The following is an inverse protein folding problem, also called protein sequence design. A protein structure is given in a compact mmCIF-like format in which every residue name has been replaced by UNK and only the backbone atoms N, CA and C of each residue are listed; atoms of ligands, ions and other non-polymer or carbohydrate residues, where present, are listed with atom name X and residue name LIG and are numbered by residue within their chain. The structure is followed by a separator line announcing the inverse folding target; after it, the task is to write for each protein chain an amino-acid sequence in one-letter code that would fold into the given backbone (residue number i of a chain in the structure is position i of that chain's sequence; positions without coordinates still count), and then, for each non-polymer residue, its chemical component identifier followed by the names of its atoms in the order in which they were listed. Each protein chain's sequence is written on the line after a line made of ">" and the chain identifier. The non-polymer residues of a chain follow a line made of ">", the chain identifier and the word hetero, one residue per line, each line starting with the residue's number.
data_IF_551431534848
#
_entry.id   IF_551431534848
#
_cell.length_a   1.000
_cell.length_b   1.000
_cell.length_c   1.000
_cell.angle_alpha   90.00
_cell.angle_beta   90.00
_cell.angle_gamma   90.00
#
_symmetry.space_group_name_H-M   'P 1'
#
loop_
_entity.id
_entity.type
_entity.pdbx_description
1 polymer ?
#
# COMPACT_ATOMS: atom_id res chain seq x y z
N UNK A 1 -4.26 37.64 18.63
CA UNK A 1 -4.92 37.14 17.39
C UNK A 1 -3.76 36.97 15.99
N UNK A 2 -2.93 37.12 15.91
CA UNK A 2 -1.76 36.70 14.84
C UNK A 2 -1.39 35.27 15.08
N UNK A 3 -1.08 34.87 16.08
CA UNK A 3 -0.53 33.26 16.83
C UNK A 3 -1.94 32.38 16.54
N UNK A 4 -3.02 32.44 17.49
CA UNK A 4 -3.90 31.96 16.87
C UNK A 4 -4.23 31.53 15.27
N UNK A 5 -3.95 32.55 14.21
CA UNK A 5 -4.54 32.07 12.98
C UNK A 5 -3.34 31.69 12.10
N UNK A 6 -2.04 31.97 12.69
CA UNK A 6 -1.03 31.14 12.19
C UNK A 6 -0.95 29.46 12.86
N UNK A 7 -1.50 29.02 13.94
CA UNK A 7 -2.32 27.71 14.45
C UNK A 7 -3.15 26.96 13.25
N UNK A 8 -3.45 27.68 13.09
CA UNK A 8 -5.04 27.43 12.39
C UNK A 8 -4.54 27.47 11.09
N UNK A 9 -3.68 28.20 9.86
CA UNK A 9 -3.53 27.61 8.77
C UNK A 9 -2.38 26.52 9.01
N UNK A 10 -1.39 26.58 9.68
CA UNK A 10 -0.55 25.36 9.95
C UNK A 10 -1.35 23.92 9.98
N UNK A 11 -2.64 24.08 10.61
CA UNK A 11 -3.18 22.84 10.98
C UNK A 11 -4.03 22.40 9.41
N UNK A 12 -4.64 23.51 8.91
CA UNK A 12 -5.39 22.87 8.05
C UNK A 12 -4.01 22.42 6.87
N UNK A 13 -3.14 22.97 6.55
CA UNK A 13 -2.00 22.99 5.61
C UNK A 13 -1.37 21.07 5.77
N UNK A 14 -1.02 21.23 7.08
CA UNK A 14 -1.07 19.82 7.47
C UNK A 14 -1.66 18.27 7.34
N UNK A 15 -3.42 19.10 7.78
CA UNK A 15 -3.94 18.09 6.93
C UNK A 15 -4.77 17.56 5.79
N UNK A 16 -4.55 18.65 4.84
CA UNK A 16 -4.55 18.75 3.26
C UNK A 16 -3.48 17.65 2.79
N UNK A 17 -2.50 17.94 3.22
CA UNK A 17 -1.30 17.03 3.04
C UNK A 17 -1.24 15.68 3.59
N UNK A 18 -1.62 15.14 4.67
CA UNK A 18 -2.34 14.23 5.12
C UNK A 18 -3.22 13.29 4.64
N UNK A 19 -4.42 14.46 4.15
CA UNK A 19 -5.10 13.55 3.13
C UNK A 19 -4.53 13.22 1.99
N UNK A 20 -3.89 13.84 1.34
CA UNK A 20 -3.35 13.89 -0.02
C UNK A 20 -2.07 12.21 0.07
N UNK A 21 -1.66 12.20 1.35
CA UNK A 21 -0.59 10.96 1.38
C UNK A 21 -1.68 10.02 1.72
N UNK A 22 -2.85 9.81 2.95
CA UNK A 22 -4.11 8.77 2.61
C UNK A 22 -4.56 8.77 1.29
N UNK A 23 -4.59 9.22 0.11
CA UNK A 23 -5.10 8.96 -1.06
C UNK A 23 -4.36 8.41 -2.08
N UNK A 24 -3.10 8.94 -1.68
CA UNK A 24 -2.01 7.98 -2.75
C UNK A 24 -1.45 6.39 -2.06
N UNK A 25 -1.77 6.68 -0.78
CA UNK A 25 -2.16 4.99 -0.21
C UNK A 25 -3.14 4.20 -0.92
N UNK A 26 -4.07 4.84 -0.77
CA UNK A 26 -5.33 4.16 -1.19
C UNK A 26 -5.44 3.40 -2.51
N UNK A 27 -4.38 4.20 -3.31
CA UNK A 27 -4.14 4.14 -4.84
C UNK A 27 -3.15 3.28 -5.42
N UNK A 28 -1.71 3.34 -3.88
CA UNK A 28 -0.76 1.90 -3.73
C UNK A 28 -1.64 0.66 -3.51
N UNK A 29 -2.44 0.73 -2.48
CA UNK A 29 -3.03 -0.66 -2.54
C UNK A 29 -4.07 -1.02 -3.21
N UNK A 30 -4.60 -0.49 -3.82
CA UNK A 30 -5.22 -0.60 -4.99
C UNK A 30 -4.65 -1.56 -6.43
N UNK A 31 -3.78 -1.10 -6.40
CA UNK A 31 -2.80 -1.36 -7.49
C UNK A 31 -1.99 -2.53 -6.93
N UNK A 32 -2.08 -2.92 -5.54
CA UNK A 32 -1.07 -4.10 -4.95
C UNK A 32 0.33 -3.74 -5.33
N UNK A 33 0.70 -2.32 -5.08
CA UNK A 33 2.16 -1.94 -5.58
C UNK A 33 2.45 -0.79 -4.20
N UNK A 34 3.90 -0.88 -4.28
CA UNK A 34 4.73 -0.58 -3.33
C UNK A 34 4.85 1.67 -3.94
N UNK A 35 5.07 2.69 -3.32
CA UNK A 35 5.51 3.21 -4.15
C UNK A 35 6.80 3.42 -5.00
N UNK A 36 7.74 2.58 -4.43
CA UNK A 36 8.99 2.62 -5.30
C UNK A 36 8.65 1.74 -6.70
N UNK A 37 7.80 0.76 -6.78
CA UNK A 37 7.01 -0.25 -8.18
C UNK A 37 6.23 0.77 -8.80
N UNK A 38 5.19 1.78 -8.16
CA UNK A 38 4.67 2.76 -8.84
C UNK A 38 5.39 3.94 -9.59
N UNK A 39 6.75 4.74 -8.87
CA UNK A 39 7.85 5.28 -9.04
C UNK A 39 8.12 4.53 -10.74
N UNK A 40 8.59 2.93 -10.67
CA UNK A 40 9.34 2.43 -12.04
C UNK A 40 8.05 1.88 -12.70
N UNK A 41 6.80 1.78 -12.43
CA UNK A 41 6.03 1.37 -13.26
C UNK A 41 5.78 0.04 -13.26
N UNK A 42 5.62 -0.74 -12.27
CA UNK A 42 6.27 -2.12 -12.23
C UNK A 42 4.80 -2.73 -11.46
N UNK A 43 4.31 -3.50 -12.54
CA UNK A 43 2.77 -3.92 -11.95
C UNK A 43 2.68 -5.69 -11.70
N UNK A 44 4.09 -6.23 -11.62
CA UNK A 44 4.13 -7.89 -12.07
C UNK A 44 3.28 -8.23 -10.56
N UNK A 45 3.00 -6.88 -9.26
CA UNK A 45 2.03 -7.84 -8.50
C UNK A 45 0.55 -7.67 -8.16
N UNK A 46 0.01 -6.95 -8.97
CA UNK A 46 -0.98 -6.83 -9.61
C UNK A 46 -1.86 -7.59 -10.85
N UNK A 47 -2.55 -8.53 -9.78
CA UNK A 47 -2.90 -9.78 -9.86
C UNK A 47 -4.37 -9.86 -10.16
N UNK A 48 -4.94 -8.48 -10.48
CA UNK A 48 -6.25 -8.22 -10.82
C UNK A 48 -7.48 -7.98 -10.12
N UNK A 49 -6.85 -8.72 -8.55
CA UNK A 49 -7.69 -9.43 -7.44
C UNK A 49 -8.55 -7.83 -7.07
N UNK A 50 -9.68 -8.26 -6.34
CA UNK A 50 -10.53 -7.18 -5.96
C UNK A 50 -10.40 -6.31 -4.66
N UNK A 51 -10.39 -4.89 -4.84
CA UNK A 51 -9.86 -4.28 -3.68
C UNK A 51 -10.23 -4.57 -2.57
N UNK A 52 -11.07 -5.34 -2.01
CA UNK A 52 -11.21 -5.65 -0.73
C UNK A 52 -10.15 -6.78 -0.43
N UNK A 53 -10.16 -7.91 -1.53
CA UNK A 53 -8.76 -8.45 -1.10
C UNK A 53 -7.50 -8.12 -0.80
N UNK A 54 -7.08 -7.24 -1.61
CA UNK A 54 -5.59 -6.17 -1.71
C UNK A 54 -5.53 -5.76 -0.53
N UNK A 55 -6.92 -5.05 0.51
CA UNK A 55 -7.27 -4.28 1.79
C UNK A 55 -6.86 -5.90 2.57
N UNK A 56 -7.39 -6.93 2.46
CA UNK A 56 -7.06 -8.06 2.97
C UNK A 56 -5.62 -8.53 3.49
N UNK A 57 -5.23 -8.22 2.19
CA UNK A 57 -3.93 -8.86 2.07
C UNK A 57 -2.93 -8.28 3.03
N UNK A 58 -2.92 -6.57 3.02
CA UNK A 58 -2.56 -5.72 3.35
C UNK A 58 -2.43 -5.45 5.20
N UNK A 59 -4.16 -5.30 5.36
CA UNK A 59 -4.84 -5.34 6.87
C UNK A 59 -4.83 -6.94 7.73
N UNK A 60 -4.95 -8.09 6.76
CA UNK A 60 -5.32 -9.32 7.25
C UNK A 60 -6.60 -9.57 7.42
N UNK A 61 -6.83 -11.31 7.99
CA UNK A 61 -8.02 -11.64 8.34
C UNK A 61 -9.18 -10.47 8.60
N UNK A 62 -8.96 -9.52 9.60
CA UNK A 62 -9.67 -8.44 10.37
C UNK A 62 -9.17 -7.04 10.00
N UNK A 63 -9.12 -6.65 8.56
CA UNK A 63 -8.76 -5.53 8.43
C UNK A 63 -9.72 -4.04 8.94
N UNK A 64 -11.08 -4.73 8.55
CA UNK A 64 -12.16 -3.52 9.17
C UNK A 64 -11.80 -3.15 10.93
N UNK A 65 -11.04 -3.99 12.00
CA UNK A 65 -10.67 -3.79 13.13
C UNK A 65 -9.49 -2.56 13.24
N UNK A 66 -8.57 -2.75 12.30
CA UNK A 66 -7.71 -1.73 12.59
C UNK A 66 -8.21 -0.46 11.95
N UNK A 67 -9.01 0.36 11.49
CA UNK A 67 -9.67 1.02 11.36
C UNK A 67 -10.27 1.80 12.55
N UNK A 68 -10.69 1.01 13.69
CA UNK A 68 -10.78 1.31 15.05
C UNK A 68 -9.71 1.70 16.05
N UNK A 69 -8.61 0.84 16.00
CA UNK A 69 -7.82 0.64 16.78
C UNK A 69 -6.50 -0.41 15.82
N UNK A 70 -5.13 0.53 16.01
CA UNK A 70 -3.89 0.29 15.78
C UNK A 70 -3.18 -0.98 16.84
N UNK A 71 -3.75 -1.25 17.54
CA UNK A 71 -3.17 -1.80 18.60
C UNK A 71 -3.75 -3.72 17.99
N UNK A 72 -4.84 -3.96 17.32
CA UNK A 72 -5.17 -5.41 17.24
C UNK A 72 -4.48 -5.57 16.62
N UNK A 73 -3.32 -6.86 16.48
CA UNK A 73 -2.76 -7.20 15.77
C UNK A 73 -3.76 -8.43 14.64
N UNK A 74 -3.66 -8.20 13.48
CA UNK A 74 -4.04 -8.99 12.61
C UNK A 74 -3.01 -9.22 11.80
N UNK A 75 -2.63 -10.70 11.53
CA UNK A 75 -1.97 -11.23 10.89
C UNK A 75 -2.40 -10.85 9.35
N UNK A 76 -1.28 -10.14 8.76
CA UNK A 76 -1.46 -9.98 7.13
C UNK A 76 -0.87 -11.37 6.58
N UNK A 77 -1.67 -11.74 5.18
CA UNK A 77 -0.86 -12.63 4.88
C UNK A 77 0.09 -12.94 3.93
N UNK A 78 0.77 -13.63 4.00
CA UNK A 78 2.64 -13.92 3.56
C UNK A 78 3.24 -13.78 4.32
N UNK A 79 4.21 -14.37 4.14
CA UNK A 79 5.39 -14.30 4.59
C UNK A 79 6.60 -12.86 4.89
N UNK A 80 6.13 -12.60 4.02
CA UNK A 80 6.54 -11.17 3.68
C UNK A 80 7.69 -11.20 2.69
N UNK A 81 8.06 -11.94 2.05
CA UNK A 81 9.27 -12.53 1.21
C UNK A 81 8.85 -13.22 0.06
N UNK A 82 7.89 -14.13 -0.45
CA UNK A 82 6.89 -15.07 -1.20
C UNK A 82 5.75 -14.01 -1.62
N UNK A 83 5.68 -13.37 -3.04
CA UNK A 83 4.19 -12.93 -3.54
C UNK A 83 3.69 -13.26 -4.59
N UNK A 84 2.63 -13.71 -4.52
CA UNK A 84 1.93 -14.22 -6.07
C UNK A 84 2.40 -13.18 -6.72
N UNK A 85 2.73 -13.68 -8.52
CA UNK A 85 2.80 -12.60 -9.36
C UNK A 85 1.84 -13.08 -10.46
N UNK A 86 1.29 -12.19 -11.17
CA UNK A 86 0.73 -12.29 -12.37
C UNK A 86 1.61 -13.45 -13.28
N UNK A 87 0.91 -14.11 -13.78
CA UNK A 87 1.24 -15.24 -14.80
C UNK A 87 1.75 -14.45 -16.20
N UNK A 88 0.97 -13.38 -16.19
CA UNK A 88 1.57 -12.49 -17.59
C UNK A 88 2.76 -12.76 -18.38
N UNK A 89 3.59 -12.47 -16.36
CA UNK A 89 5.21 -11.90 -16.49
C UNK A 89 6.18 -13.19 -16.06
N UNK A 90 5.56 -14.43 -16.23
CA UNK A 90 6.02 -15.72 -15.27
C UNK A 90 7.13 -15.88 -16.97
N UNK A 91 6.97 -15.68 -18.18
CA UNK A 91 7.73 -15.86 -19.72
C UNK A 91 8.57 -15.37 -19.52
N UNK A 92 8.66 -13.90 -18.89
CA UNK A 92 10.15 -12.87 -18.60
C UNK A 92 10.83 -13.31 -17.88
N UNK A 93 10.30 -13.67 -16.17
CA UNK A 93 10.95 -14.12 -15.05
C UNK A 93 12.09 -15.34 -15.42
N UNK A 94 11.84 -15.84 -16.06
CA UNK A 94 12.36 -17.62 -16.38
C UNK A 94 13.88 -16.78 -16.90
N UNK A 95 14.24 -15.49 -17.05
CA UNK A 95 15.41 -15.05 -17.46
C UNK A 95 16.10 -14.28 -16.40
N UNK A 96 15.24 -13.72 -15.08
CA UNK A 96 15.94 -13.21 -14.11
C UNK A 96 16.47 -14.32 -12.89
N UNK A 97 16.13 -14.89 -13.10
CA UNK A 97 16.52 -16.34 -12.19
C UNK A 97 17.93 -16.76 -11.67
N UNK A 98 18.71 -15.53 -11.96
CA UNK A 98 20.03 -16.02 -11.70
C UNK A 98 21.03 -14.70 -11.14
N UNK A 99 20.23 -14.23 -10.00
CA UNK A 99 21.52 -13.67 -8.86
C UNK A 99 20.42 -13.76 -7.43
N UNK A 100 21.00 -15.03 -6.66
CA UNK A 100 20.67 -15.09 -5.51
C UNK A 100 22.58 -14.37 -5.14
N UNK A 101 22.21 -13.48 -4.14
CA UNK A 101 23.21 -12.87 -3.19
C UNK A 101 23.67 -14.17 -2.28
#
# INVERSE_FOLDING_TARGET
>A
SLLLSCICSTSIIINLYVLFLIIQQIILVKNSQTWYEYNKNIHIYNIGKSFQSNLQLVFGKRWYLILFTPLISSQPFGDGMSYDMNKITTNDTQHYGTKRI
#
